data_IF_457166768202
#
_entry.id   IF_457166768202
#
_cell.length_a   1.000
_cell.length_b   1.000
_cell.length_c   1.000
_cell.angle_alpha   90.00
_cell.angle_beta   90.00
_cell.angle_gamma   90.00
#
_symmetry.space_group_name_H-M   'P 1'
#
loop_
_entity.id
_entity.type
_entity.pdbx_description
1 polymer ?
2 polymer ?
3 polymer ?
4 water ?
#
# COMPACT_ATOMS: atom_id res chain seq x y z
N UNK A 9 -2.30 19.97 -3.56
CA UNK A 9 -1.84 21.32 -3.16
C UNK A 9 -0.33 21.40 -2.98
N UNK A 10 0.28 22.41 -3.55
CA UNK A 10 1.72 22.65 -3.43
C UNK A 10 2.09 22.76 -1.95
N UNK A 11 1.12 23.25 -1.18
CA UNK A 11 1.34 23.47 0.25
C UNK A 11 1.44 22.20 1.05
N UNK A 12 0.66 21.20 0.65
CA UNK A 12 0.70 19.93 1.35
C UNK A 12 2.05 19.27 1.07
N UNK A 13 2.55 19.44 -0.15
CA UNK A 13 3.85 18.87 -0.51
C UNK A 13 4.94 19.53 0.33
N UNK A 14 4.91 20.85 0.34
CA UNK A 14 5.89 21.60 1.10
C UNK A 14 5.82 21.16 2.56
N UNK A 15 4.61 21.05 3.09
CA UNK A 15 4.43 20.66 4.49
C UNK A 15 4.93 19.24 4.77
N UNK A 16 4.52 18.26 3.96
CA UNK A 16 5.01 16.91 4.26
C UNK A 16 6.49 16.75 4.03
N UNK A 17 7.07 17.52 3.11
CA UNK A 17 8.50 17.42 2.88
C UNK A 17 9.23 17.97 4.13
N UNK A 19 8.05 17.92 7.14
CA UNK A 19 7.85 16.97 8.23
C UNK A 19 8.87 15.84 8.15
N UNK A 20 9.09 15.32 6.95
CA UNK A 20 10.05 14.23 6.80
C UNK A 20 11.47 14.70 7.06
N UNK A 21 11.81 15.88 6.54
CA UNK A 21 13.16 16.40 6.71
C UNK A 21 13.46 16.71 8.16
N UNK A 23 12.07 15.20 10.71
CA UNK A 23 12.18 13.92 11.40
C UNK A 23 13.57 13.30 11.13
N UNK A 24 14.07 13.44 9.90
CA UNK A 24 15.37 12.86 9.56
C UNK A 24 16.49 13.58 10.31
N UNK A 25 16.42 14.90 10.36
CA UNK A 25 17.47 15.65 11.07
C UNK A 25 17.48 15.30 12.55
N UNK A 26 16.29 15.18 13.15
CA UNK A 26 16.19 14.84 14.57
C UNK A 26 16.75 13.42 14.82
N UNK A 27 16.41 12.47 13.95
CA UNK A 27 16.92 11.11 14.07
C UNK A 27 18.46 11.11 13.96
N UNK A 28 19.02 11.90 13.04
CA UNK A 28 20.48 11.89 12.94
C UNK A 28 21.10 12.46 14.21
N UNK A 29 20.42 13.40 14.86
CA UNK A 29 20.90 13.95 16.13
C UNK A 29 20.76 12.87 17.23
N UNK A 30 19.66 12.12 17.22
CA UNK A 30 19.49 11.05 18.21
C UNK A 30 20.60 9.99 18.01
N UNK A 33 23.84 10.05 20.04
CA UNK A 33 23.78 9.76 21.47
C UNK A 33 24.44 8.48 21.88
N UNK A 34 24.65 7.59 20.92
CA UNK A 34 25.23 6.31 21.26
C UNK A 34 24.09 5.36 21.59
N UNK A 35 24.40 4.10 21.81
CA UNK A 35 23.35 3.14 22.12
C UNK A 35 23.84 1.78 21.74
N UNK A 36 23.06 0.72 21.96
CA UNK A 36 23.58 -0.57 21.59
C UNK A 36 23.30 -0.89 20.14
N UNK A 37 23.82 -2.02 19.68
CA UNK A 37 23.61 -2.39 18.29
C UNK A 37 22.14 -2.51 17.91
N UNK A 38 21.31 -3.00 18.82
CA UNK A 38 19.89 -3.12 18.48
C UNK A 38 19.26 -1.74 18.27
N UNK A 39 19.71 -0.76 19.06
CA UNK A 39 19.17 0.59 18.90
C UNK A 39 19.56 1.13 17.51
N UNK A 40 20.78 0.83 17.08
CA UNK A 40 21.18 1.32 15.77
C UNK A 40 20.49 0.57 14.63
N UNK A 41 20.03 -0.64 14.87
CA UNK A 41 19.33 -1.36 13.81
C UNK A 41 17.99 -0.65 13.64
N UNK A 42 17.37 -0.26 14.75
CA UNK A 42 16.09 0.46 14.72
C UNK A 42 16.28 1.80 14.02
N UNK A 43 17.26 2.58 14.48
CA UNK A 43 17.48 3.89 13.88
C UNK A 43 17.88 3.84 12.39
N UNK A 44 18.69 2.87 12.00
CA UNK A 44 19.09 2.73 10.59
C UNK A 44 17.86 2.46 9.73
N UNK A 45 16.96 1.62 10.23
CA UNK A 45 15.74 1.30 9.48
C UNK A 45 14.90 2.54 9.29
N UNK A 46 14.76 3.31 10.36
CA UNK A 46 13.95 4.51 10.29
C UNK A 46 14.59 5.52 9.37
N UNK A 47 15.91 5.68 9.50
CA UNK A 47 16.62 6.63 8.66
C UNK A 47 16.44 6.30 7.17
N UNK A 48 16.62 5.03 6.80
CA UNK A 48 16.47 4.64 5.41
C UNK A 48 15.03 4.85 4.93
N UNK A 49 14.05 4.60 5.79
CA UNK A 49 12.65 4.79 5.41
C UNK A 49 12.39 6.28 5.12
N UNK A 50 12.94 7.15 5.97
CA UNK A 50 12.73 8.58 5.78
C UNK A 50 13.41 9.06 4.51
N UNK A 51 14.65 8.62 4.28
CA UNK A 51 15.39 9.04 3.09
C UNK A 51 14.61 8.59 1.86
N UNK A 52 14.08 7.38 1.94
CA UNK A 52 13.32 6.81 0.82
C UNK A 52 12.05 7.59 0.52
N UNK A 53 11.35 7.98 1.57
CA UNK A 53 10.14 8.74 1.42
C UNK A 53 10.43 10.11 0.81
N UNK A 54 11.48 10.77 1.30
CA UNK A 54 11.84 12.09 0.77
C UNK A 54 12.15 11.96 -0.72
N UNK A 55 12.87 10.89 -1.08
CA UNK A 55 13.23 10.63 -2.47
C UNK A 55 11.98 10.47 -3.33
N UNK A 56 11.05 9.61 -2.91
CA UNK A 56 9.83 9.40 -3.70
C UNK A 56 9.10 10.72 -3.89
N UNK A 57 8.98 11.50 -2.83
CA UNK A 57 8.27 12.78 -2.97
C UNK A 57 9.00 13.68 -3.95
N UNK A 58 10.33 13.72 -3.89
CA UNK A 58 11.09 14.55 -4.85
C UNK A 58 10.84 14.09 -6.28
N UNK A 59 10.98 12.80 -6.50
CA UNK A 59 10.80 12.25 -7.84
C UNK A 59 9.41 12.38 -8.41
N UNK A 60 8.41 12.27 -7.54
CA UNK A 60 7.06 12.30 -8.05
C UNK A 60 6.37 13.62 -8.02
N UNK A 61 6.53 14.36 -6.94
CA UNK A 61 5.85 15.64 -6.83
C UNK A 61 6.83 16.75 -7.05
N UNK A 62 8.11 16.42 -6.94
CA UNK A 62 9.16 17.39 -7.10
C UNK A 62 9.07 18.27 -5.86
N UNK B 49 -6.35 11.51 1.72
CA UNK B 49 -5.13 10.84 1.18
C UNK B 49 -4.28 11.86 0.43
N UNK B 50 -2.96 11.67 0.40
CA UNK B 50 -2.09 12.58 -0.34
C UNK B 50 -2.60 12.64 -1.77
N UNK B 51 -2.56 13.84 -2.37
CA UNK B 51 -3.03 14.05 -3.72
C UNK B 51 -2.40 13.10 -4.74
N UNK B 52 -1.09 12.90 -4.64
CA UNK B 52 -0.40 12.01 -5.56
C UNK B 52 -0.84 10.56 -5.42
N UNK B 53 -1.32 10.16 -4.24
CA UNK B 53 -1.81 8.80 -4.06
C UNK B 53 -3.22 8.73 -4.70
N UNK B 54 -4.00 9.78 -4.53
CA UNK B 54 -5.35 9.83 -5.12
C UNK B 54 -5.21 9.83 -6.65
N UNK B 55 -4.17 10.47 -7.17
CA UNK B 55 -3.91 10.51 -8.61
C UNK B 55 -3.70 9.09 -9.12
N UNK B 56 -2.99 8.28 -8.34
CA UNK B 56 -2.74 6.90 -8.72
C UNK B 56 -4.05 6.09 -8.65
N UNK B 57 -4.83 6.31 -7.60
CA UNK B 57 -6.11 5.60 -7.46
C UNK B 57 -7.01 5.92 -8.63
N UNK B 58 -6.96 7.17 -9.10
CA UNK B 58 -7.79 7.58 -10.23
C UNK B 58 -7.40 6.91 -11.55
N UNK B 59 -6.28 6.19 -11.55
CA UNK B 59 -5.84 5.47 -12.75
C UNK B 59 -6.09 3.96 -12.62
N UNK B 60 -6.46 3.50 -11.43
CA UNK B 60 -6.72 2.07 -11.24
C UNK B 60 -7.72 1.51 -12.26
N UNK B 61 -8.76 2.27 -12.55
CA UNK B 61 -9.76 1.76 -13.51
C UNK B 61 -9.14 1.31 -14.84
N UNK B 62 -8.33 2.16 -15.47
CA UNK B 62 -7.71 1.80 -16.75
C UNK B 62 -6.50 0.87 -16.61
N UNK B 63 -5.75 1.01 -15.52
CA UNK B 63 -4.58 0.15 -15.29
C UNK B 63 -4.96 -1.31 -15.13
N UNK B 64 -6.05 -1.55 -14.40
CA UNK B 64 -6.47 -2.93 -14.11
C UNK B 64 -7.78 -3.31 -14.82
N UNK B 65 -8.33 -2.37 -15.58
CA UNK B 65 -9.58 -2.58 -16.30
C UNK B 65 -10.69 -3.01 -15.33
N UNK B 66 -10.95 -2.17 -14.36
CA UNK B 66 -11.99 -2.42 -13.35
C UNK B 66 -12.89 -1.20 -13.27
N UNK B 67 -14.17 -1.40 -12.95
CA UNK B 67 -15.11 -0.31 -12.86
C UNK B 67 -14.99 0.54 -11.59
N UNK B 68 -15.72 1.65 -11.57
CA UNK B 68 -15.67 2.59 -10.45
C UNK B 68 -16.07 2.04 -9.09
N UNK B 69 -16.97 1.05 -9.08
CA UNK B 69 -17.45 0.41 -7.85
C UNK B 69 -16.31 -0.38 -7.22
N UNK B 70 -15.54 -1.11 -8.03
CA UNK B 70 -14.41 -1.87 -7.54
C UNK B 70 -13.36 -0.90 -6.98
N UNK B 71 -13.03 0.13 -7.73
CA UNK B 71 -12.02 1.10 -7.29
C UNK B 71 -12.41 1.76 -5.95
N UNK B 72 -13.66 2.20 -5.84
CA UNK B 72 -14.13 2.85 -4.61
C UNK B 72 -14.05 1.93 -3.41
N UNK B 73 -14.41 0.67 -3.59
CA UNK B 73 -14.35 -0.26 -2.48
C UNK B 73 -12.89 -0.49 -2.07
N UNK B 75 -10.33 1.63 -2.57
CA UNK B 75 -9.84 2.86 -1.96
C UNK B 75 -10.32 2.87 -0.49
N UNK B 76 -11.59 2.48 -0.25
CA UNK B 76 -12.05 2.48 1.14
C UNK B 76 -11.32 1.47 2.03
N UNK B 77 -10.99 0.31 1.50
CA UNK B 77 -10.29 -0.70 2.30
C UNK B 77 -8.88 -0.20 2.61
N UNK B 79 -7.86 3.00 2.78
CA UNK B 79 -8.01 4.05 3.79
C UNK B 79 -8.21 3.42 5.16
N UNK B 80 -9.04 2.38 5.22
CA UNK B 80 -9.29 1.67 6.46
C UNK B 80 -8.04 1.05 7.07
N UNK B 81 -7.16 0.52 6.23
CA UNK B 81 -5.94 -0.07 6.73
C UNK B 81 -5.05 1.01 7.35
N UNK B 82 -4.97 2.17 6.69
CA UNK B 82 -4.17 3.28 7.20
C UNK B 82 -4.77 3.87 8.49
N UNK B 83 -6.09 3.81 8.61
CA UNK B 83 -6.76 4.34 9.80
C UNK B 83 -6.51 3.51 11.05
N UNK B 84 -6.01 2.29 10.89
CA UNK B 84 -5.73 1.45 12.04
C UNK B 84 -4.40 1.77 12.71
N UNK B 85 -3.56 2.58 12.06
CA UNK B 85 -2.27 2.92 12.64
C UNK B 85 -2.55 3.73 13.90
N UNK B 86 -1.82 3.43 14.98
CA UNK B 86 -1.98 4.12 16.24
C UNK B 86 -1.42 5.54 16.15
N UNK C 4 -0.38 14.82 9.47
CA UNK C 4 -0.20 13.34 9.36
C UNK C 4 0.59 12.68 10.47
N UNK C 5 0.16 11.49 10.88
CA UNK C 5 0.91 10.70 11.84
C UNK C 5 2.06 10.25 10.94
N UNK C 6 3.29 10.27 11.45
CA UNK C 6 4.41 9.92 10.60
C UNK C 6 4.34 8.58 9.87
N UNK C 7 3.96 7.51 10.56
CA UNK C 7 3.94 6.21 9.90
C UNK C 7 2.89 6.11 8.83
N UNK C 8 1.79 6.85 9.01
CA UNK C 8 0.73 6.86 8.00
C UNK C 8 1.28 7.57 6.77
N UNK C 9 1.97 8.69 7.00
CA UNK C 9 2.55 9.44 5.89
C UNK C 9 3.54 8.54 5.12
N UNK C 10 4.43 7.86 5.84
CA UNK C 10 5.41 6.97 5.20
C UNK C 10 4.70 5.85 4.41
N UNK C 11 3.66 5.26 4.98
CA UNK C 11 2.89 4.20 4.26
C UNK C 11 2.26 4.76 2.96
N UNK C 12 1.68 5.95 3.02
CA UNK C 12 1.07 6.51 1.83
C UNK C 12 2.14 6.83 0.80
N UNK C 13 3.30 7.31 1.26
CA UNK C 13 4.36 7.61 0.31
C UNK C 13 4.90 6.31 -0.34
N UNK C 14 4.99 5.24 0.44
CA UNK C 14 5.44 3.97 -0.12
C UNK C 14 4.48 3.54 -1.22
N UNK C 15 3.18 3.74 -0.98
CA UNK C 15 2.18 3.36 -1.97
C UNK C 15 2.35 4.22 -3.21
N UNK C 16 2.67 5.50 -3.01
CA UNK C 16 2.89 6.36 -4.18
C UNK C 16 4.11 5.77 -4.89
N UNK C 17 5.10 5.32 -4.11
CA UNK C 17 6.27 4.73 -4.71
C UNK C 17 5.95 3.52 -5.58
N UNK C 18 5.11 2.63 -5.09
CA UNK C 18 4.80 1.42 -5.85
C UNK C 18 4.03 1.71 -7.12
N UNK C 19 3.34 2.84 -7.18
CA UNK C 19 2.60 3.15 -8.38
C UNK C 19 3.35 4.03 -9.35
N UNK C 20 4.61 4.34 -9.01
CA UNK C 20 5.46 5.20 -9.82
C UNK C 20 6.85 4.64 -10.11
N UNK C 21 6.98 3.32 -10.06
CA UNK C 21 8.27 2.64 -10.35
C UNK C 21 9.39 2.85 -9.34
N UNK C 22 9.05 3.18 -8.10
CA UNK C 22 10.09 3.34 -7.09
C UNK C 22 9.88 2.24 -6.08
N UNK C 23 10.13 1.01 -6.52
CA UNK C 23 9.89 -0.16 -5.68
C UNK C 23 10.85 -0.40 -4.53
N UNK C 24 12.15 -0.16 -4.74
CA UNK C 24 13.08 -0.35 -3.66
C UNK C 24 12.88 0.70 -2.58
N UNK C 25 12.55 1.93 -2.97
CA UNK C 25 12.29 2.96 -1.97
C UNK C 25 11.06 2.56 -1.15
N UNK C 26 10.02 2.08 -1.83
CA UNK C 26 8.83 1.64 -1.12
C UNK C 26 9.15 0.46 -0.18
N UNK C 27 10.06 -0.42 -0.59
CA UNK C 27 10.41 -1.56 0.24
C UNK C 27 11.18 -1.13 1.49
N UNK C 28 12.04 -0.14 1.34
CA UNK C 28 12.77 0.35 2.51
C UNK C 28 11.78 0.91 3.51
N UNK C 29 10.74 1.58 3.02
CA UNK C 29 9.76 2.09 3.95
C UNK C 29 9.02 0.91 4.62
N UNK C 30 8.66 -0.08 3.81
CA UNK C 30 7.98 -1.26 4.38
C UNK C 30 8.84 -1.99 5.43
N UNK C 31 10.17 -2.00 5.26
CA UNK C 31 11.04 -2.64 6.23
C UNK C 31 10.92 -1.94 7.57
N UNK C 32 10.73 -0.62 7.53
CA UNK C 32 10.51 0.13 8.76
C UNK C 32 9.13 -0.20 9.35
N UNK C 33 8.10 -0.19 8.50
CA UNK C 33 6.75 -0.47 8.97
C UNK C 33 6.65 -1.89 9.54
N UNK C 34 7.50 -2.79 9.04
CA UNK C 34 7.54 -4.16 9.51
C UNK C 34 8.13 -4.20 10.91
N UNK C 35 9.19 -3.45 11.13
CA UNK C 35 9.82 -3.40 12.42
C UNK C 35 8.80 -2.91 13.43
N UNK C 36 7.97 -1.95 13.02
CA UNK C 36 6.95 -1.38 13.90
C UNK C 36 5.63 -2.16 13.98
N UNK C 37 5.60 -3.34 13.40
CA UNK C 37 4.40 -4.14 13.48
C UNK C 37 3.19 -3.84 12.60
N UNK C 38 3.34 -2.99 11.59
CA UNK C 38 2.21 -2.70 10.71
C UNK C 38 2.31 -3.71 9.54
N UNK C 39 2.12 -4.98 9.88
CA UNK C 39 2.25 -6.04 8.89
C UNK C 39 1.20 -6.01 7.78
N UNK C 40 0.00 -5.54 8.07
CA UNK C 40 -1.03 -5.49 7.03
C UNK C 40 -0.64 -4.42 6.00
N UNK C 41 -0.12 -3.29 6.47
CA UNK C 41 0.31 -2.24 5.56
C UNK C 41 1.52 -2.74 4.78
N UNK C 42 2.38 -3.52 5.42
CA UNK C 42 3.56 -4.05 4.71
C UNK C 42 3.07 -4.95 3.57
N UNK C 43 2.10 -5.80 3.86
CA UNK C 43 1.56 -6.69 2.83
C UNK C 43 0.88 -5.89 1.71
N UNK C 44 0.13 -4.84 2.06
CA UNK C 44 -0.51 -4.01 1.03
C UNK C 44 0.55 -3.36 0.10
N UNK C 45 1.65 -2.89 0.68
CA UNK C 45 2.73 -2.29 -0.14
C UNK C 45 3.37 -3.35 -1.05
N UNK C 46 3.61 -4.54 -0.51
CA UNK C 46 4.19 -5.62 -1.29
C UNK C 46 3.27 -6.01 -2.46
N UNK C 47 1.97 -6.20 -2.17
CA UNK C 47 1.01 -6.55 -3.22
C UNK C 47 0.97 -5.45 -4.27
N UNK C 48 0.88 -4.20 -3.84
CA UNK C 48 0.84 -3.10 -4.79
C UNK C 48 2.09 -3.05 -5.66
N UNK C 49 3.25 -3.27 -5.04
CA UNK C 49 4.51 -3.26 -5.79
C UNK C 49 4.53 -4.37 -6.85
N UNK C 50 4.17 -5.57 -6.46
CA UNK C 50 4.16 -6.70 -7.41
C UNK C 50 3.13 -6.53 -8.51
N UNK C 52 1.70 -3.69 -9.57
CA UNK C 52 1.96 -2.58 -10.46
C UNK C 52 3.02 -2.96 -11.51
N UNK C 53 3.80 -3.99 -11.20
CA UNK C 53 4.84 -4.49 -12.10
C UNK C 53 4.29 -5.61 -12.96
N UNK C 54 3.02 -5.93 -12.77
CA UNK C 54 2.38 -6.98 -13.54
C UNK C 54 2.67 -8.39 -13.07
N UNK C 55 3.32 -8.53 -11.91
CA UNK C 55 3.63 -9.85 -11.40
C UNK C 55 2.54 -10.39 -10.51
N UNK C 56 1.39 -10.65 -11.11
CA UNK C 56 0.24 -11.14 -10.36
C UNK C 56 0.43 -12.52 -9.75
N UNK C 57 1.17 -13.40 -10.41
CA UNK C 57 1.40 -14.72 -9.87
C UNK C 57 2.18 -14.65 -8.56
N UNK C 58 3.23 -13.82 -8.52
CA UNK C 58 4.01 -13.69 -7.30
C UNK C 58 3.16 -13.05 -6.22
N UNK C 59 2.34 -12.08 -6.61
CA UNK C 59 1.46 -11.39 -5.69
C UNK C 59 0.53 -12.41 -5.08
N UNK C 60 -0.09 -13.22 -5.93
CA UNK C 60 -1.04 -14.22 -5.45
C UNK C 60 -0.40 -15.23 -4.49
N UNK C 61 0.78 -15.75 -4.84
CA UNK C 61 1.46 -16.69 -3.98
C UNK C 61 1.76 -16.09 -2.60
N UNK C 62 2.19 -14.84 -2.58
CA UNK C 62 2.48 -14.18 -1.31
C UNK C 62 1.22 -13.84 -0.53
N UNK C 63 0.19 -13.41 -1.24
CA UNK C 63 -1.05 -13.06 -0.58
C UNK C 63 -1.74 -14.25 0.07
N UNK C 64 -1.67 -15.42 -0.58
CA UNK C 64 -2.31 -16.62 -0.04
C UNK C 64 -1.49 -17.27 1.07
N UNK C 65 -0.36 -16.65 1.40
CA UNK C 65 0.52 -17.17 2.45
C UNK C 65 0.49 -16.30 3.72
N UNK C 66 -0.27 -15.22 3.66
CA UNK C 66 -0.44 -14.28 4.79
C UNK C 66 -1.89 -13.78 4.73
N UNK C 67 -2.68 -14.17 5.74
CA UNK C 67 -4.11 -13.83 5.78
C UNK C 67 -4.62 -12.46 6.25
N UNK C 68 -5.13 -11.63 5.35
CA UNK C 68 -5.71 -10.34 5.77
C UNK C 68 -7.08 -10.12 5.11
N UNK C 69 -8.17 -10.18 5.90
CA UNK C 69 -9.52 -9.99 5.34
C UNK C 69 -9.69 -8.77 4.46
N UNK C 70 -9.15 -7.64 4.90
CA UNK C 70 -9.30 -6.41 4.11
C UNK C 70 -8.50 -6.43 2.83
N UNK C 71 -7.52 -7.32 2.70
CA UNK C 71 -6.73 -7.33 1.46
C UNK C 71 -7.22 -8.41 0.49
N UNK C 72 -8.26 -9.16 0.88
CA UNK C 72 -8.78 -10.19 0.00
C UNK C 72 -9.08 -9.70 -1.42
N UNK C 73 -9.68 -8.50 -1.57
CA UNK C 73 -9.98 -7.99 -2.92
C UNK C 73 -8.77 -7.89 -3.84
N UNK C 74 -7.61 -7.59 -3.27
CA UNK C 74 -6.39 -7.49 -4.07
C UNK C 74 -6.04 -8.87 -4.65
N UNK C 75 -6.26 -9.93 -3.88
CA UNK C 75 -5.96 -11.24 -4.40
C UNK C 75 -6.97 -11.61 -5.48
N UNK C 76 -8.19 -11.12 -5.33
CA UNK C 76 -9.23 -11.40 -6.33
C UNK C 76 -8.88 -10.65 -7.60
N UNK C 77 -8.33 -9.44 -7.45
CA UNK C 77 -7.93 -8.66 -8.61
C UNK C 77 -6.78 -9.40 -9.32
N UNK C 78 -5.90 -10.04 -8.56
CA UNK C 78 -4.81 -10.79 -9.18
C UNK C 78 -5.39 -11.92 -10.02
N UNK C 79 -6.36 -12.64 -9.45
CA UNK C 79 -6.96 -13.75 -10.19
C UNK C 79 -7.68 -13.26 -11.44
N UNK C 80 -8.32 -12.10 -11.33
CA UNK C 80 -9.02 -11.49 -12.45
C UNK C 80 -8.06 -11.13 -13.57
N UNK C 81 -6.93 -10.51 -13.21
CA UNK C 81 -5.96 -10.10 -14.21
C UNK C 81 -5.19 -11.27 -14.82
N UNK C 82 -5.08 -12.36 -14.08
CA UNK C 82 -4.36 -13.56 -14.58
C UNK C 82 -5.30 -14.44 -15.39
N UNK C 83 -6.60 -14.17 -15.25
CA UNK C 83 -7.58 -14.97 -15.96
C UNK C 83 -7.73 -16.34 -15.31
N UNK C 84 -7.74 -16.39 -13.99
CA UNK C 84 -7.95 -17.65 -13.25
C UNK C 84 -9.44 -17.56 -12.90
N UNK C 85 -10.26 -17.96 -13.86
CA UNK C 85 -11.70 -17.86 -13.66
C UNK C 85 -12.26 -18.62 -12.50
N UNK C 86 -11.86 -19.87 -12.38
CA UNK C 86 -12.37 -20.72 -11.31
C UNK C 86 -12.01 -20.20 -9.92
N UNK C 87 -10.74 -19.82 -9.75
CA UNK C 87 -10.26 -19.29 -8.47
C UNK C 87 -11.02 -18.03 -8.11
N UNK C 88 -11.16 -17.12 -9.07
CA UNK C 88 -11.88 -15.88 -8.84
C UNK C 88 -13.30 -16.16 -8.39
N UNK C 89 -14.01 -17.03 -9.11
CA UNK C 89 -15.39 -17.32 -8.72
C UNK C 89 -15.44 -17.84 -7.29
N UNK C 90 -14.54 -18.76 -6.97
CA UNK C 90 -14.47 -19.31 -5.63
C UNK C 90 -14.24 -18.20 -4.59
N UNK C 91 -13.32 -17.29 -4.90
CA UNK C 91 -13.05 -16.23 -3.96
C UNK C 91 -14.23 -15.30 -3.80
N UNK C 92 -14.91 -14.98 -4.88
CA UNK C 92 -16.07 -14.11 -4.76
C UNK C 92 -17.16 -14.72 -3.89
N UNK C 93 -17.37 -16.04 -4.00
CA UNK C 93 -18.42 -16.67 -3.20
C UNK C 93 -18.07 -16.59 -1.74
N UNK C 94 -16.79 -16.75 -1.43
CA UNK C 94 -16.38 -16.68 -0.06
C UNK C 94 -16.50 -15.25 0.47
N UNK C 95 -16.10 -14.27 -0.34
CA UNK C 95 -16.20 -12.86 0.08
C UNK C 95 -17.63 -12.40 0.22
N UNK C 96 -18.54 -12.94 -0.58
CA UNK C 96 -19.94 -12.56 -0.48
C UNK C 96 -20.50 -12.87 0.92
N UNK C 97 -19.81 -13.72 1.67
CA UNK C 97 -20.25 -14.09 3.01
C UNK C 97 -19.84 -13.09 4.09
N UNK C 98 -19.03 -12.11 3.71
CA UNK C 98 -18.56 -11.08 4.65
C UNK C 98 -19.61 -10.05 5.05
N UNK C 99 -19.57 -9.68 6.33
CA UNK C 99 -20.49 -8.68 6.89
C UNK C 99 -20.02 -7.26 6.61
N UNK C 100 -18.78 -7.13 6.14
CA UNK C 100 -18.19 -5.84 5.81
C UNK C 100 -18.84 -5.27 4.56
N UNK C 101 -19.51 -4.12 4.69
CA UNK C 101 -20.14 -3.54 3.51
C UNK C 101 -19.16 -3.20 2.40
N UNK C 102 -17.90 -2.91 2.74
CA UNK C 102 -16.90 -2.59 1.72
C UNK C 102 -16.59 -3.83 0.90
N UNK C 103 -16.57 -5.00 1.54
CA UNK C 103 -16.29 -6.24 0.83
C UNK C 103 -17.51 -6.57 -0.06
N UNK C 104 -18.71 -6.36 0.46
CA UNK C 104 -19.90 -6.60 -0.35
C UNK C 104 -19.90 -5.71 -1.58
N UNK C 105 -19.50 -4.44 -1.42
CA UNK C 105 -19.45 -3.51 -2.55
C UNK C 105 -18.44 -4.01 -3.59
N UNK C 106 -17.32 -4.51 -3.11
CA UNK C 106 -16.29 -5.03 -4.02
C UNK C 106 -16.85 -6.20 -4.84
N UNK C 107 -17.42 -7.18 -4.14
CA UNK C 107 -17.99 -8.35 -4.81
C UNK C 107 -19.03 -7.93 -5.86
N UNK C 108 -19.93 -7.03 -5.49
CA UNK C 108 -20.95 -6.56 -6.41
C UNK C 108 -20.29 -5.91 -7.62
N UNK C 109 -19.25 -5.12 -7.38
CA UNK C 109 -18.54 -4.50 -8.49
C UNK C 109 -17.86 -5.50 -9.39
N UNK C 111 -18.71 -8.66 -9.83
CA UNK C 111 -19.72 -9.43 -10.55
C UNK C 111 -20.15 -8.63 -11.77
N UNK C 112 -20.38 -7.35 -11.58
CA UNK C 112 -20.76 -6.50 -12.69
C UNK C 112 -19.65 -6.49 -13.75
N UNK C 113 -18.41 -6.32 -13.30
CA UNK C 113 -17.27 -6.29 -14.20
C UNK C 113 -17.25 -7.55 -15.05
N UNK C 114 -17.52 -8.70 -14.44
CA UNK C 114 -17.51 -9.98 -15.13
C UNK C 114 -18.65 -10.26 -16.12
N UNK C 115 -19.77 -9.53 -16.00
CA UNK C 115 -20.89 -9.73 -16.92
C UNK C 115 -20.50 -9.45 -18.37
#
# INVERSE_FOLDING_TARGET
TQLEEQLHNVETVRSITXQLEXALTKLKKDXXRGGDAKQYQVWQRESKALESAIAIIHYVAGDLK
SNFSGFTKGTDIADLDAVAQTLKKPADDANKAVNDSIAALKDKPDNPALLADLQHSINKWSVIYNINSTIVRSXKDLXQGILQKFP
SXKYKLNVLLAEIALIGTGNHYHEEANCIAEWLHLKGEEEAVQLIRLSSLXNRGDYASALQQGNKLAYPDLEPWLALCEYRLGLGSALESRLNRLARSQDPRIQTFVNGXREQLKT
#
